data_IF_616604753276
#
_entry.id   IF_616604753276
#
_cell.length_a   1.000
_cell.length_b   1.000
_cell.length_c   1.000
_cell.angle_alpha   90.00
_cell.angle_beta   90.00
_cell.angle_gamma   90.00
#
_symmetry.space_group_name_H-M   'P 1'
#
loop_
_entity.id
_entity.type
_entity.pdbx_description
1 polymer ?
#
# COMPACT_ATOMS: atom_id res chain seq x y z
N UNK A 1 4.17 -19.44 -33.85
CA UNK A 1 3.39 -19.71 -33.16
C UNK A 1 4.29 -19.15 -31.56
N UNK A 2 4.70 -18.28 -31.29
CA UNK A 2 5.97 -17.89 -29.75
C UNK A 2 5.08 -18.71 -29.00
N UNK A 3 5.56 -19.42 -28.16
CA UNK A 3 5.16 -19.97 -27.15
C UNK A 3 5.82 -19.33 -26.10
N UNK A 4 4.49 -18.37 -25.43
CA UNK A 4 5.13 -17.29 -24.15
C UNK A 4 6.22 -18.30 -23.51
N UNK A 5 7.11 -18.31 -23.17
CA UNK A 5 7.78 -18.80 -21.77
C UNK A 5 7.50 -17.54 -21.16
N UNK A 6 6.30 -16.72 -20.48
CA UNK A 6 5.96 -16.06 -19.58
C UNK A 6 5.76 -16.24 -18.42
N UNK A 7 6.75 -16.53 -17.21
CA UNK A 7 5.80 -16.62 -16.33
C UNK A 7 4.78 -16.14 -15.65
N UNK A 8 4.12 -16.64 -15.29
CA UNK A 8 2.22 -16.33 -15.05
C UNK A 8 2.78 -15.44 -13.53
N UNK A 9 2.75 -14.13 -13.48
CA UNK A 9 2.92 -13.18 -12.53
C UNK A 9 2.24 -14.34 -11.13
N UNK A 10 2.92 -14.34 -10.16
CA UNK A 10 2.57 -14.68 -8.70
C UNK A 10 1.84 -13.59 -7.99
N UNK A 11 1.31 -13.54 -7.30
CA UNK A 11 0.34 -13.13 -6.57
C UNK A 11 1.47 -12.19 -5.43
N UNK A 12 2.35 -12.35 -5.21
CA UNK A 12 3.30 -11.67 -4.74
C UNK A 12 4.24 -10.65 -5.51
N UNK A 13 3.97 -11.43 -6.50
CA UNK A 13 4.30 -10.00 -7.36
C UNK A 13 3.24 -8.65 -7.18
N UNK A 14 2.42 -8.88 -7.25
CA UNK A 14 1.07 -8.66 -7.96
C UNK A 14 1.07 -7.32 -6.48
N UNK A 15 1.03 -7.83 -5.43
CA UNK A 15 1.75 -7.21 -3.61
C UNK A 15 3.45 -6.08 -3.86
N UNK A 16 3.76 -6.74 -4.49
CA UNK A 16 5.31 -5.71 -4.61
C UNK A 16 5.01 -4.63 -5.80
N UNK A 17 4.48 -4.59 -7.14
CA UNK A 17 4.09 -3.97 -7.49
C UNK A 17 2.63 -3.12 -7.07
N UNK A 18 1.59 -3.24 -6.25
CA UNK A 18 0.97 -2.76 -5.47
C UNK A 18 1.61 -1.46 -4.41
N UNK A 19 2.33 -2.65 -3.61
CA UNK A 19 3.04 -1.28 -2.90
C UNK A 19 4.34 -0.95 -2.91
N UNK A 20 4.91 -0.79 -4.35
CA UNK A 20 5.98 -0.08 -4.80
C UNK A 20 5.19 1.28 -5.33
N UNK A 21 4.02 0.87 -5.97
CA UNK A 21 3.36 1.92 -6.77
C UNK A 21 2.65 2.98 -5.93
N UNK A 22 1.95 2.56 -4.97
CA UNK A 22 1.56 2.88 -3.40
C UNK A 22 2.40 3.81 -2.33
N UNK A 23 3.81 3.50 -1.94
CA UNK A 23 4.83 3.65 -1.31
C UNK A 23 5.46 4.90 -2.35
N UNK A 24 5.54 5.12 -3.30
CA UNK A 24 6.12 6.04 -4.59
C UNK A 24 5.19 7.39 -3.96
N UNK A 25 3.59 7.26 -4.72
CA UNK A 25 3.27 7.81 -4.87
C UNK A 25 2.71 8.79 -3.07
N UNK A 26 2.97 8.11 -2.24
CA UNK A 26 3.08 8.59 -0.60
C UNK A 26 3.95 9.35 -0.48
N UNK A 27 5.04 8.70 -0.93
CA UNK A 27 6.44 9.44 -0.91
C UNK A 27 6.40 10.59 -1.17
N UNK A 28 5.88 10.84 -3.03
CA UNK A 28 5.73 12.09 -3.30
C UNK A 28 5.04 13.27 -2.78
N UNK A 29 4.02 12.45 -2.25
CA UNK A 29 3.30 13.25 -1.52
C UNK A 29 3.62 14.13 -0.14
N UNK A 30 4.24 13.16 0.64
CA UNK A 30 4.97 13.47 2.07
C UNK A 30 5.93 14.88 2.12
N UNK A 31 6.83 14.73 0.65
CA UNK A 31 7.97 15.53 -0.04
C UNK A 31 7.37 16.46 -0.16
N UNK A 32 6.03 16.67 -1.01
CA UNK A 32 5.32 18.08 -1.01
C UNK A 32 4.71 18.67 0.19
N UNK A 33 4.76 17.85 1.24
CA UNK A 33 3.83 18.67 2.88
C UNK A 33 5.08 19.05 3.41
N UNK A 34 6.50 17.99 3.25
CA UNK A 34 6.96 18.62 4.19
C UNK A 34 8.38 19.65 3.23
N UNK A 35 8.45 19.59 1.99
CA UNK A 35 8.77 20.65 1.00
C UNK A 35 8.58 22.26 1.54
N UNK A 36 6.92 21.92 1.43
CA UNK A 36 6.51 23.36 1.62
C UNK A 36 6.79 23.93 2.78
N UNK A 37 7.12 23.21 3.99
CA UNK A 37 7.50 23.61 5.15
C UNK A 37 8.87 24.15 5.80
N UNK A 38 9.65 23.85 4.66
CA UNK A 38 11.54 24.65 4.71
C UNK A 38 11.27 25.50 5.06
N UNK A 39 10.51 26.62 4.54
CA UNK A 39 10.59 28.38 5.16
C UNK A 39 10.60 28.52 6.40
N UNK A 40 9.35 27.58 7.03
CA UNK A 40 9.35 28.09 8.30
C UNK A 40 10.16 27.18 9.24
N UNK A 41 11.07 26.36 8.83
CA UNK A 41 12.75 25.98 9.54
C UNK A 41 13.66 26.36 10.03
N UNK A 42 13.45 27.81 9.17
CA UNK A 42 14.75 29.04 9.64
C UNK A 42 14.11 29.77 10.60
N UNK A 43 12.90 29.70 11.27
CA UNK A 43 12.50 30.25 12.08
C UNK A 43 13.54 29.67 13.41
N UNK A 44 12.91 30.54 14.51
CA UNK A 44 12.82 30.39 16.45
C UNK A 44 12.09 28.96 16.34
N UNK A 45 12.75 27.71 16.31
CA UNK A 45 11.33 26.41 17.05
C UNK A 45 10.34 25.87 16.76
N UNK A 46 9.69 25.48 17.47
CA UNK A 46 8.23 25.10 17.17
C UNK A 46 7.23 25.91 16.59
N UNK A 47 6.41 26.09 15.24
CA UNK A 47 4.97 27.29 15.08
C UNK A 47 4.04 26.88 15.29
N UNK A 48 3.15 27.49 15.69
CA UNK A 48 1.69 27.40 16.12
C UNK A 48 1.00 28.46 14.86
N UNK A 49 -0.26 27.88 14.63
CA UNK A 49 -1.23 28.80 13.23
C UNK A 49 -2.48 29.09 15.01
N UNK A 50 -3.20 29.95 14.29
CA UNK A 50 -4.59 30.61 15.07
C UNK A 50 -5.47 29.34 15.04
N UNK A 51 -5.17 29.04 13.89
CA UNK A 51 -5.91 27.72 13.72
C UNK A 51 -6.22 26.57 14.50
N UNK A 52 -4.55 26.26 14.75
CA UNK A 52 -4.39 25.40 15.83
C UNK A 52 -3.58 25.16 16.86
N UNK A 53 -3.74 26.02 17.58
CA UNK A 53 -2.83 26.86 18.94
C UNK A 53 -2.60 25.08 19.73
N UNK A 54 -3.37 24.27 19.70
CA UNK A 54 -3.03 22.99 20.69
C UNK A 54 -1.83 21.71 19.83
N UNK A 55 -1.42 22.23 18.81
CA UNK A 55 -0.61 21.37 18.17
C UNK A 55 0.40 22.47 17.17
N UNK A 56 1.92 21.92 17.03
CA UNK A 56 2.60 22.45 16.03
C UNK A 56 2.21 22.11 14.62
N UNK A 57 2.47 23.10 13.72
CA UNK A 57 2.13 22.76 12.52
C UNK A 57 3.07 21.72 11.57
N UNK A 58 4.03 21.30 12.20
CA UNK A 58 4.61 20.38 12.22
C UNK A 58 4.54 19.16 12.25
N UNK A 59 3.83 18.97 13.59
CA UNK A 59 3.48 17.75 14.22
C UNK A 59 1.62 17.85 13.54
N UNK A 60 1.24 18.13 13.04
CA UNK A 60 -0.05 18.46 12.28
C UNK A 60 -0.04 17.95 10.75
N UNK A 61 1.50 18.68 10.15
CA UNK A 61 1.87 18.09 8.98
C UNK A 61 2.62 16.69 8.62
N UNK A 62 3.11 16.32 9.72
CA UNK A 62 3.46 14.85 9.74
C UNK A 62 2.46 13.60 10.11
N UNK A 63 1.69 14.00 10.93
CA UNK A 63 0.33 13.41 11.25
C UNK A 63 -0.44 13.06 10.10
N UNK A 64 -0.90 14.27 9.50
CA UNK A 64 -1.60 14.25 8.20
C UNK A 64 -0.73 13.32 6.98
N UNK A 65 0.54 13.57 6.77
CA UNK A 65 1.36 12.79 5.79
C UNK A 65 1.32 11.86 5.91
N UNK A 66 1.27 11.30 7.31
CA UNK A 66 1.56 9.57 8.07
C UNK A 66 -0.04 8.80 7.44
N UNK A 67 -0.77 9.77 7.94
CA UNK A 67 -2.31 9.30 7.93
C UNK A 67 -2.84 9.26 6.46
N UNK A 68 -2.24 10.27 5.47
CA UNK A 68 -2.23 10.02 3.87
C UNK A 68 -2.11 9.27 3.33
N UNK A 69 -0.53 8.95 3.75
CA UNK A 69 0.40 8.17 3.00
C UNK A 69 -0.28 6.55 3.22
N UNK A 70 -1.00 6.20 4.67
CA UNK A 70 -1.00 4.79 4.77
C UNK A 70 -2.05 4.84 3.56
N UNK A 71 -3.13 5.49 4.00
CA UNK A 71 -4.00 5.80 3.03
C UNK A 71 -3.61 5.28 1.38
N UNK A 72 -2.77 6.01 0.74
CA UNK A 72 -2.19 5.87 -0.50
C UNK A 72 -1.67 4.65 -0.51
N UNK A 73 -1.07 4.27 0.41
CA UNK A 73 -0.46 2.70 -0.10
C UNK A 73 -1.42 1.73 -0.04
N UNK A 74 -2.52 2.16 1.37
CA UNK A 74 -3.02 0.40 1.35
C UNK A 74 -4.14 0.49 0.33
N UNK A 75 -4.84 1.52 -0.42
CA UNK A 75 -5.72 2.20 -1.40
C UNK A 75 -5.18 1.17 -3.01
N UNK A 76 -3.97 1.47 -2.52
CA UNK A 76 -3.66 0.56 -3.96
C UNK A 76 -3.37 -0.89 -4.10
N UNK A 77 -3.04 -1.07 -2.94
CA UNK A 77 -2.91 -3.00 -2.08
C UNK A 77 -4.61 -3.20 -2.70
N UNK A 78 -5.58 -2.78 -2.45
CA UNK A 78 -6.57 -2.62 -2.60
C UNK A 78 -7.33 -2.77 -3.87
N UNK A 79 -7.20 -1.75 -4.55
CA UNK A 79 -7.31 -1.37 -6.00
C UNK A 79 -6.78 -2.76 -6.48
N UNK A 80 -5.54 -3.08 -7.03
CA UNK A 80 -4.79 -4.49 -7.30
C UNK A 80 -5.78 -5.52 -7.20
N UNK A 81 -5.87 -5.77 -6.16
CA UNK A 81 -6.68 -6.66 -6.03
C UNK A 81 -8.32 -7.44 -6.32
N UNK A 82 -8.65 -5.98 -6.21
CA UNK A 82 -9.99 -5.11 -7.16
C UNK A 82 -10.06 -5.64 -8.67
N UNK A 83 -8.92 -5.24 -9.14
CA UNK A 83 -8.72 -5.12 -10.25
C UNK A 83 -8.84 -6.92 -10.67
N UNK A 84 -7.81 -7.68 -9.95
CA UNK A 84 -8.08 -9.14 -10.35
C UNK A 84 -9.37 -9.39 -10.09
N UNK A 85 -10.49 -9.31 -9.18
CA UNK A 85 -11.71 -9.41 -9.51
C UNK A 85 -12.19 -9.18 -10.35
N UNK A 86 -12.08 -8.27 -11.11
CA UNK A 86 -12.68 -7.65 -12.10
C UNK A 86 -14.32 -6.74 -11.87
N UNK A 87 -13.74 -6.30 -10.50
CA UNK A 87 -14.87 -5.76 -10.10
C UNK A 87 -14.83 -3.80 -9.79
N UNK A 88 -15.87 -3.45 -10.55
CA UNK A 88 -16.03 -2.03 -10.84
C UNK A 88 -16.08 -0.95 -9.58
N UNK A 89 -16.72 -1.49 -8.27
CA UNK A 89 -16.51 -1.00 -6.87
C UNK A 89 -15.16 -0.69 -6.50
N UNK A 90 -14.19 -1.91 -6.74
CA UNK A 90 -12.78 -1.78 -6.30
C UNK A 90 -12.14 -1.28 -6.93
N UNK A 91 -12.54 -0.51 -7.56
CA UNK A 91 -11.74 0.44 -9.06
C UNK A 91 -12.06 1.95 -8.74
N UNK A 92 -13.19 2.17 -8.37
CA UNK A 92 -13.62 3.63 -7.32
C UNK A 92 -13.04 3.80 -5.97
N UNK A 93 -12.91 2.72 -5.48
CA UNK A 93 -12.73 2.30 -4.11
C UNK A 93 -11.02 3.57 -3.87
N UNK A 94 -10.19 3.62 -4.36
CA UNK A 94 -9.00 4.23 -4.16
C UNK A 94 -9.09 5.51 -4.46
N UNK A 95 -9.85 6.36 -5.60
CA UNK A 95 -10.05 7.72 -5.76
C UNK A 95 -10.95 7.95 -4.56
N UNK A 96 -12.26 7.40 -3.74
CA UNK A 96 -12.95 7.55 -2.84
C UNK A 96 -12.36 7.40 -1.55
N UNK A 97 -11.40 7.05 -1.34
CA UNK A 97 -10.83 7.11 -0.02
C UNK A 97 -9.62 7.66 0.37
N UNK A 98 -9.13 8.14 -1.14
CA UNK A 98 -8.20 9.53 -1.37
C UNK A 98 -8.90 10.37 -1.03
N UNK A 99 -9.95 10.98 -1.94
CA UNK A 99 -10.86 12.50 -1.75
C UNK A 99 -11.36 12.35 -0.27
N UNK A 100 -12.15 11.09 0.38
CA UNK A 100 -12.23 11.26 2.11
C UNK A 100 -11.21 11.94 3.05
N UNK A 101 -10.09 11.39 2.89
CA UNK A 101 -8.36 11.37 3.24
C UNK A 101 -8.47 13.05 3.09
N UNK A 102 -8.43 14.03 1.99
CA UNK A 102 -7.98 15.18 1.54
C UNK A 102 -9.21 15.90 1.48
N UNK A 103 -10.76 15.69 2.14
CA UNK A 103 -11.66 16.77 2.79
C UNK A 103 -11.42 16.27 4.12
N UNK A 104 -11.20 15.52 4.79
CA UNK A 104 -10.30 15.31 6.33
C UNK A 104 -9.80 16.31 6.57
N UNK A 105 -8.53 16.47 6.00
CA UNK A 105 -7.46 17.13 5.88
C UNK A 105 -8.17 18.89 5.98
N UNK A 106 -9.13 19.33 5.20
CA UNK A 106 -9.45 20.54 5.14
C UNK A 106 -10.14 21.05 6.39
N UNK A 107 -10.40 20.28 7.11
CA UNK A 107 -11.24 20.56 8.68
C UNK A 107 -9.96 21.45 9.39
N UNK A 108 -8.79 20.85 9.07
CA UNK A 108 -7.60 21.50 9.63
C UNK A 108 -7.68 23.36 9.66
N UNK A 109 -8.60 23.83 8.79
CA UNK A 109 -8.64 25.06 8.15
C UNK A 109 -9.36 26.35 9.27
N UNK A 110 -10.42 25.18 10.26
CA UNK A 110 -11.52 25.64 11.04
C UNK A 110 -10.48 26.02 12.45
N UNK A 111 -10.59 27.14 13.12
CA UNK A 111 -10.07 27.07 14.47
C UNK A 111 -10.52 26.25 15.08
N UNK A 112 -9.70 25.55 15.95
CA UNK A 112 -9.67 24.58 16.67
C UNK A 112 -10.14 22.70 16.15
N UNK A 113 -9.91 23.12 14.83
CA UNK A 113 -10.03 21.55 13.57
C UNK A 113 -9.30 20.70 13.68
N UNK A 114 -7.94 21.41 13.94
CA UNK A 114 -6.73 20.48 13.91
C UNK A 114 -7.06 18.98 14.93
N UNK A 115 -7.70 18.94 16.25
CA UNK A 115 -7.80 18.11 17.35
C UNK A 115 -8.52 17.11 16.69
N UNK A 116 -9.80 17.68 15.80
CA UNK A 116 -10.66 16.39 15.46
C UNK A 116 -9.93 15.58 14.10
N UNK A 117 -9.48 16.13 13.14
CA UNK A 117 -9.34 16.18 11.49
C UNK A 117 -8.37 15.71 11.55
N UNK A 118 -6.77 15.66 12.07
CA UNK A 118 -5.62 15.33 12.73
C UNK A 118 -6.08 13.68 13.01
N UNK A 119 -6.31 13.24 14.37
CA UNK A 119 -6.93 11.96 14.29
C UNK A 119 -7.65 11.51 13.47
N UNK A 120 -8.77 12.25 12.85
CA UNK A 120 -9.74 10.94 12.14
C UNK A 120 -8.75 10.62 10.65
N UNK A 121 -7.87 11.31 10.12
CA UNK A 121 -6.96 11.04 8.80
C UNK A 121 -6.14 10.24 9.17
N UNK A 122 -5.57 10.14 10.77
CA UNK A 122 -4.69 8.77 11.42
C UNK A 122 -5.82 7.78 11.31
N UNK A 123 -7.01 7.88 11.95
CA UNK A 123 -7.41 6.54 11.92
C UNK A 123 -8.28 6.05 10.62
N UNK A 124 -8.74 7.23 9.37
CA UNK A 124 -8.66 6.53 8.43
C UNK A 124 -7.73 5.87 7.40
N UNK A 125 -6.35 6.00 7.86
CA UNK A 125 -5.47 5.49 7.14
C UNK A 125 -4.72 4.42 7.91
N UNK A 126 -4.98 4.26 9.50
CA UNK A 126 -4.96 2.95 10.06
C UNK A 126 -5.86 1.54 9.19
N UNK A 127 -6.84 2.43 9.60
CA UNK A 127 -8.60 1.24 8.94
C UNK A 127 -8.04 1.00 7.68
N UNK A 128 -7.61 1.73 6.64
CA UNK A 128 -7.11 1.64 5.11
C UNK A 128 -6.10 0.61 5.82
N UNK A 129 -4.70 0.49 5.86
CA UNK A 129 -3.65 -0.51 6.24
C UNK A 129 -4.15 -1.31 6.94
N UNK A 130 -5.15 -1.77 7.72
CA UNK A 130 -5.20 -3.05 8.54
C UNK A 130 -6.18 -4.08 7.44
N UNK A 131 -6.95 -2.86 6.92
CA UNK A 131 -8.18 -3.89 5.76
C UNK A 131 -7.20 -3.89 4.59
N UNK A 132 -6.21 -3.38 3.86
CA UNK A 132 -5.20 -3.76 3.08
C UNK A 132 -4.75 -5.18 3.44
N UNK A 133 -3.86 -5.23 4.69
CA UNK A 133 -3.25 -5.98 5.51
C UNK A 133 -4.09 -7.05 5.33
N UNK A 134 -5.48 -7.28 5.99
CA UNK A 134 -6.20 -8.12 5.90
C UNK A 134 -6.44 -8.70 4.70
N UNK A 135 -6.60 -8.37 3.53
CA UNK A 135 -6.47 -8.40 1.94
C UNK A 135 -5.81 -9.04 1.73
N UNK A 136 -4.77 -8.69 1.96
CA UNK A 136 -2.97 -9.40 1.35
C UNK A 136 -3.23 -11.09 2.19
N UNK A 137 -3.24 -11.11 3.61
CA UNK A 137 -3.12 -12.50 4.07
C UNK A 137 -4.13 -13.33 3.90
N UNK A 138 -5.84 -12.84 3.28
CA UNK A 138 -6.81 -13.85 3.09
C UNK A 138 -6.44 -14.19 1.18
N UNK A 139 -5.50 -12.87 0.63
CA UNK A 139 -4.88 -13.69 -0.87
C UNK A 139 -3.42 -14.30 -0.75
N UNK A 140 -2.78 -14.56 0.41
CA UNK A 140 -2.25 -15.17 0.27
C UNK A 140 -1.97 -17.01 0.44
N UNK A 141 -1.48 -17.40 -0.70
CA UNK A 141 -1.84 -18.78 -0.89
C UNK A 141 -1.55 -19.76 0.66
N UNK A 142 -2.27 -20.24 1.18
CA UNK A 142 -2.08 -21.08 2.54
C UNK A 142 -0.85 -21.78 1.99
N UNK A 143 0.80 -22.16 2.94
CA UNK A 143 1.52 -23.11 2.57
C UNK A 143 0.36 -23.97 3.07
N UNK A 144 0.34 -24.93 1.99
CA UNK A 144 -0.50 -26.71 2.08
C UNK A 144 0.87 -27.28 2.64
N UNK A 145 0.71 -27.54 3.96
CA UNK A 145 1.70 -29.04 4.62
C UNK A 145 0.90 -29.52 3.77
N UNK A 146 2.01 -30.16 2.96
CA UNK A 146 2.56 -31.23 2.03
C UNK A 146 3.45 -31.90 2.51
N UNK A 147 4.26 -32.69 3.32
CA UNK A 147 4.06 -33.87 3.36
C UNK A 147 5.76 -34.68 2.86
N UNK A 148 6.72 -34.88 4.04
CA UNK A 148 7.00 -35.91 3.60
C UNK A 148 7.81 -36.24 2.78
N UNK A 149 8.99 -37.08 3.29
CA UNK A 149 10.55 -37.07 3.02
C UNK A 149 10.54 -37.97 1.53
N UNK A 150 11.59 -37.46 0.61
CA UNK A 150 12.85 -37.76 -0.21
C UNK A 150 12.52 -39.13 -0.21
N UNK A 151 11.69 -39.69 -1.34
CA UNK A 151 11.84 -41.22 -1.77
C UNK A 151 12.25 -41.39 -3.26
N UNK A 152 13.72 -41.96 -3.61
CA UNK A 152 13.88 -42.21 -4.57
C UNK A 152 13.68 -42.37 -6.01
N UNK A 153 14.31 -41.45 -6.29
CA UNK A 153 14.92 -41.19 -8.14
C UNK A 153 14.77 -42.78 -8.40
N UNK A 154 13.69 -43.32 -8.93
CA UNK A 154 14.14 -44.53 -10.09
C UNK A 154 14.97 -44.20 -11.33
N UNK A 155 15.90 -44.20 -11.59
CA UNK A 155 16.53 -43.64 -12.75
C UNK A 155 15.79 -44.60 -13.67
N UNK A 156 15.32 -44.03 -15.16
CA UNK A 156 15.28 -44.95 -16.17
C UNK A 156 16.18 -46.05 -16.93
N UNK A 157 16.45 -47.19 -16.89
CA UNK A 157 16.70 -48.43 -17.67
C UNK A 157 17.06 -47.47 -19.28
N UNK A 158 17.99 -47.08 -19.77
CA UNK A 158 17.92 -46.96 -21.11
C UNK A 158 17.90 -48.81 -21.93
N UNK A 159 17.53 -48.79 -22.67
CA UNK A 159 17.53 -50.15 -23.75
C UNK A 159 18.32 -49.98 -24.29
N UNK A 160 19.22 -51.19 -24.26
CA UNK A 160 20.52 -51.53 -24.91
C UNK A 160 20.17 -51.97 -26.67
N UNK A 161 21.54 -51.23 -27.44
CA UNK A 161 21.28 -51.79 -28.46
C UNK A 161 20.78 -52.99 -29.38
N UNK A 162 19.84 -52.57 -30.32
CA UNK A 162 19.77 -53.72 -31.22
C UNK A 162 20.39 -53.35 -32.52
N UNK A 163 22.02 -53.71 -32.98
CA UNK A 163 21.64 -54.36 -34.09
C UNK A 163 21.51 -55.50 -34.79
N UNK A 164 21.09 -55.12 -35.73
CA UNK A 164 21.15 -56.05 -36.99
C UNK A 164 20.38 -55.89 -38.07
N UNK A 165 20.74 -56.56 -39.46
CA UNK A 165 20.38 -55.71 -41.18
C UNK A 165 20.40 -54.20 -40.92
#
# INVERSE_FOLDING_TARGET
MSLRSGHAFTYSDHLHLALGWGVGHAACHALFFFASLLPLTTGDGSYYSDSCPGMSLFLVTALNSLGTSATLVAAMVVALDGWRRRGAVWMAYAPAVHLASALLTLGSFKPGGCMFAVPSVLALGGANALYAAQTAWRGAPVASAATAPEGTVALPRTPEARRDL
#
